data_IF_199959865743
#
_entry.id   IF_199959865743
#
_cell.length_a   1.000
_cell.length_b   1.000
_cell.length_c   1.000
_cell.angle_alpha   90.00
_cell.angle_beta   90.00
_cell.angle_gamma   90.00
#
_symmetry.space_group_name_H-M   'P 1'
#
loop_
_entity.id
_entity.type
_entity.pdbx_description
1 polymer ?
#
# COMPACT_ATOMS: atom_id res chain seq x y z
N UNK A 1 -43.35 -55.78 68.01
CA UNK A 1 -43.62 -56.79 66.42
C UNK A 1 -44.22 -56.16 65.52
N UNK A 2 -43.54 -57.14 64.53
CA UNK A 2 -44.21 -57.15 62.92
C UNK A 2 -43.22 -56.57 61.90
N UNK A 3 -42.18 -57.08 61.35
CA UNK A 3 -41.61 -57.27 60.00
C UNK A 3 -41.10 -55.86 59.04
N UNK A 4 -40.10 -56.78 58.11
CA UNK A 4 -39.56 -54.92 57.51
C UNK A 4 -40.67 -55.07 56.34
N UNK A 5 -39.95 -53.45 55.26
CA UNK A 5 -39.89 -54.24 53.95
C UNK A 5 -39.19 -52.62 52.93
N UNK A 6 -37.89 -52.70 52.16
CA UNK A 6 -37.60 -51.97 51.79
C UNK A 6 -38.10 -51.25 50.50
N UNK A 7 -37.41 -49.67 50.31
CA UNK A 7 -37.90 -48.76 48.81
C UNK A 7 -36.27 -48.00 48.78
N UNK A 8 -35.64 -48.43 47.44
CA UNK A 8 -34.90 -47.05 46.68
C UNK A 8 -35.36 -46.09 46.25
N UNK A 9 -34.45 -45.16 46.01
CA UNK A 9 -34.74 -43.29 45.28
C UNK A 9 -35.18 -43.08 43.95
N UNK A 10 -36.05 -42.04 44.42
CA UNK A 10 -36.14 -41.34 42.13
C UNK A 10 -36.13 -40.04 42.48
N UNK A 11 -35.03 -39.66 41.43
CA UNK A 11 -34.78 -38.16 40.82
C UNK A 11 -35.77 -37.19 41.15
N UNK A 12 -35.20 -35.94 41.34
CA UNK A 12 -36.05 -34.38 41.71
C UNK A 12 -35.87 -34.14 39.93
N UNK A 13 -37.25 -33.47 39.90
CA UNK A 13 -37.12 -32.09 38.93
C UNK A 13 -38.28 -31.34 39.02
N UNK A 14 -37.81 -29.89 38.42
CA UNK A 14 -39.03 -28.92 38.57
C UNK A 14 -38.61 -27.83 39.59
N UNK A 15 -37.61 -27.19 39.24
CA UNK A 15 -37.58 -25.18 40.18
C UNK A 15 -37.21 -24.40 39.26
N UNK A 16 -38.23 -22.97 38.95
CA UNK A 16 -38.49 -22.62 38.05
C UNK A 16 -37.10 -22.20 37.14
N UNK A 17 -37.01 -21.94 36.11
CA UNK A 17 -35.85 -21.82 35.18
C UNK A 17 -35.30 -19.88 35.02
N UNK A 18 -36.30 -19.86 35.58
CA UNK A 18 -35.69 -17.88 35.43
C UNK A 18 -35.53 -16.69 36.71
N UNK A 19 -35.26 -17.49 37.87
CA UNK A 19 -34.83 -17.09 39.03
C UNK A 19 -33.05 -16.54 39.40
N UNK A 20 -32.71 -15.25 38.93
CA UNK A 20 -31.31 -15.34 39.11
C UNK A 20 -30.86 -15.38 40.54
N UNK A 21 -29.82 -15.98 40.92
CA UNK A 21 -28.96 -16.19 42.48
C UNK A 21 -28.85 -14.88 42.82
N UNK A 22 -28.93 -14.63 44.04
CA UNK A 22 -28.68 -13.10 44.55
C UNK A 22 -27.19 -12.42 44.74
N UNK A 23 -26.59 -11.61 44.74
CA UNK A 23 -25.82 -10.95 43.85
C UNK A 23 -24.98 -10.75 45.32
N UNK A 24 -23.50 -11.16 45.65
CA UNK A 24 -23.11 -10.66 46.46
C UNK A 24 -21.31 -10.10 45.95
N UNK A 25 -21.15 -8.82 46.58
CA UNK A 25 -20.71 -8.27 46.37
C UNK A 25 -18.60 -8.84 46.42
N UNK A 26 -17.79 -9.30 45.71
CA UNK A 26 -16.52 -9.58 45.66
C UNK A 26 -15.61 -8.65 45.38
N UNK A 27 -14.51 -8.28 46.05
CA UNK A 27 -13.51 -7.05 46.04
C UNK A 27 -12.24 -8.23 44.22
N UNK A 28 -12.43 -6.85 43.92
CA UNK A 28 -11.41 -7.11 42.50
C UNK A 28 -9.84 -7.57 42.84
N UNK A 29 -10.24 -9.07 42.63
CA UNK A 29 -9.22 -10.06 42.61
C UNK A 29 -8.43 -10.50 41.35
N UNK A 30 -7.32 -10.08 40.65
CA UNK A 30 -6.48 -9.66 40.13
C UNK A 30 -7.17 -10.68 38.51
N UNK A 31 -7.98 -10.22 37.62
CA UNK A 31 -7.89 -10.28 36.28
C UNK A 31 -6.97 -11.73 35.88
N UNK A 32 -7.18 -12.90 35.28
CA UNK A 32 -6.49 -13.98 34.82
C UNK A 32 -5.43 -12.97 33.56
N UNK A 33 -4.22 -13.45 33.58
CA UNK A 33 -3.80 -12.75 32.47
C UNK A 33 -3.89 -13.40 31.01
N UNK A 34 -4.88 -12.49 30.24
CA UNK A 34 -5.07 -12.43 28.88
C UNK A 34 -4.61 -12.98 27.97
N UNK A 35 -3.97 -13.81 27.84
CA UNK A 35 -2.39 -13.80 27.27
C UNK A 35 -2.30 -12.60 25.94
N UNK A 36 -1.56 -11.94 26.06
CA UNK A 36 -1.42 -11.02 24.96
C UNK A 36 -0.35 -12.05 24.16
N UNK A 37 -1.42 -11.69 22.77
CA UNK A 37 -1.33 -12.70 21.70
C UNK A 37 0.28 -12.01 21.58
N UNK A 38 0.92 -13.02 21.04
CA UNK A 38 2.61 -12.74 20.97
C UNK A 38 2.61 -11.87 19.65
N UNK A 39 3.89 -10.66 20.23
CA UNK A 39 4.46 -9.76 19.56
C UNK A 39 4.53 -10.66 18.04
N UNK A 40 4.14 -10.57 16.89
CA UNK A 40 4.50 -11.10 15.58
C UNK A 40 3.89 -10.55 14.76
N UNK A 41 4.64 -9.73 13.69
CA UNK A 41 4.45 -9.19 12.70
C UNK A 41 3.08 -8.38 12.35
N UNK A 42 2.63 -7.48 12.52
CA UNK A 42 1.22 -6.64 11.33
C UNK A 42 1.38 -7.06 10.10
N UNK A 43 0.72 -7.41 9.51
CA UNK A 43 0.53 -7.73 7.90
C UNK A 43 1.34 -6.25 6.97
N UNK A 44 1.67 -5.15 7.44
CA UNK A 44 2.41 -4.03 7.49
C UNK A 44 3.52 -3.97 7.83
N UNK A 45 4.42 -4.53 8.56
CA UNK A 45 5.58 -4.68 9.44
C UNK A 45 6.52 -4.17 8.51
N UNK A 46 6.52 -5.24 6.68
CA UNK A 46 7.30 -5.20 5.49
C UNK A 46 8.19 -3.59 4.90
N UNK A 47 6.23 -2.91 5.25
CA UNK A 47 6.65 -1.24 4.55
C UNK A 47 7.69 -0.75 5.86
N UNK A 48 8.30 -0.94 6.57
CA UNK A 48 9.45 -0.36 6.88
C UNK A 48 10.65 -0.37 6.42
N UNK A 49 10.82 -1.48 5.51
CA UNK A 49 11.50 -2.12 4.76
C UNK A 49 11.84 -1.17 3.23
N UNK A 50 10.99 -0.40 3.11
CA UNK A 50 10.39 -0.07 1.60
C UNK A 50 10.56 1.83 1.62
N UNK A 51 11.23 2.61 0.70
CA UNK A 51 10.75 3.49 0.95
C UNK A 51 9.51 3.93 0.14
N UNK A 52 8.68 4.50 0.67
CA UNK A 52 6.89 4.78 -0.02
C UNK A 52 6.77 5.65 -0.85
N UNK A 53 6.78 5.72 -2.01
CA UNK A 53 6.37 7.15 -2.98
C UNK A 53 5.17 7.60 -3.73
N UNK A 54 4.48 8.11 -3.35
CA UNK A 54 3.12 8.55 -4.08
C UNK A 54 3.80 9.61 -5.39
N UNK A 55 3.41 9.10 -6.42
CA UNK A 55 3.36 9.84 -7.62
C UNK A 55 2.10 9.98 -8.06
N UNK A 56 1.34 11.58 -7.88
CA UNK A 56 0.24 11.94 -8.22
C UNK A 56 0.19 12.90 -9.57
N UNK A 57 -0.98 12.18 -10.47
CA UNK A 57 -1.61 13.08 -11.57
C UNK A 57 -2.19 14.33 -10.80
N UNK A 58 -1.66 15.62 -11.27
CA UNK A 58 -1.98 16.72 -10.76
C UNK A 58 -2.40 17.21 -12.71
N UNK A 59 -2.88 16.54 -13.74
CA UNK A 59 -3.30 17.17 -15.34
C UNK A 59 -4.46 18.10 -14.65
N UNK A 60 -5.25 18.24 -15.88
CA UNK A 60 -6.63 18.83 -16.35
C UNK A 60 -7.32 18.00 -16.29
N UNK A 61 -7.42 17.15 -16.03
CA UNK A 61 -8.48 15.67 -15.91
C UNK A 61 -8.49 15.55 -14.72
N UNK A 62 -7.54 15.62 -13.64
CA UNK A 62 -8.03 15.12 -11.83
C UNK A 62 -8.82 16.46 -11.39
N UNK A 63 -9.36 17.69 -12.31
CA UNK A 63 -9.93 18.56 -11.26
C UNK A 63 -11.31 17.49 -11.09
N UNK A 64 -12.72 18.04 -9.94
CA UNK A 64 -12.90 17.77 -9.17
C UNK A 64 -13.18 16.80 -8.61
N UNK A 65 -13.86 16.09 -8.11
CA UNK A 65 -14.21 14.72 -7.38
C UNK A 65 -13.02 13.91 -7.26
N UNK A 66 -12.12 13.25 -8.83
CA UNK A 66 -11.24 12.66 -9.09
C UNK A 66 -9.96 13.43 -7.47
N UNK A 67 -9.77 14.67 -8.09
CA UNK A 67 -8.63 15.43 -6.98
C UNK A 67 -8.75 15.02 -5.29
N UNK A 68 -9.89 15.32 -5.00
CA UNK A 68 -10.58 15.19 -3.70
C UNK A 68 -10.53 13.56 -3.62
N UNK A 69 -11.34 12.58 -4.02
CA UNK A 69 -10.67 11.35 -4.03
C UNK A 69 -8.98 10.83 -3.66
N UNK A 70 -8.06 11.09 -4.45
CA UNK A 70 -6.99 11.02 -4.44
C UNK A 70 -6.50 11.56 -3.27
N UNK A 71 -6.72 12.76 -2.87
CA UNK A 71 -6.46 13.33 -1.66
C UNK A 71 -6.66 12.78 -0.76
N UNK A 72 -7.85 12.18 -0.33
CA UNK A 72 -8.52 11.07 1.08
C UNK A 72 -7.85 9.82 0.87
N UNK A 73 -7.58 8.94 -0.25
CA UNK A 73 -6.46 8.00 -0.44
C UNK A 73 -5.54 8.26 0.46
N UNK A 74 -4.56 9.20 0.12
CA UNK A 74 -3.26 9.00 0.59
C UNK A 74 -3.18 9.63 2.20
N UNK A 75 -4.23 10.30 2.55
CA UNK A 75 -4.38 11.12 3.43
C UNK A 75 -4.77 9.27 4.27
N UNK A 76 -5.66 8.67 4.17
CA UNK A 76 -6.09 7.62 4.81
C UNK A 76 -4.89 6.65 4.68
N UNK A 77 -4.14 6.87 4.40
CA UNK A 77 -2.70 5.70 4.39
C UNK A 77 -1.67 6.35 4.86
N UNK A 78 -0.99 7.60 4.54
CA UNK A 78 -0.01 8.34 5.55
C UNK A 78 0.13 7.62 6.64
N UNK A 79 -1.19 7.59 7.94
CA UNK A 79 -0.57 7.16 9.14
C UNK A 79 -0.31 5.32 9.19
N UNK A 80 -0.95 5.00 8.23
CA UNK A 80 -0.25 3.05 8.18
C UNK A 80 0.83 3.05 7.98
N UNK A 81 1.25 3.94 6.67
CA UNK A 81 2.79 3.70 6.39
C UNK A 81 3.75 4.37 7.53
N UNK A 82 3.32 5.23 8.09
CA UNK A 82 4.58 6.03 9.38
C UNK A 82 3.90 5.29 10.81
N UNK A 83 3.11 4.34 10.98
CA UNK A 83 3.54 3.70 12.22
C UNK A 83 4.49 2.63 11.46
N UNK A 84 4.67 2.36 10.23
CA UNK A 84 5.86 1.42 10.56
C UNK A 84 7.38 2.39 9.96
N UNK A 85 7.22 2.93 8.78
CA UNK A 85 8.57 4.07 8.71
C UNK A 85 8.70 5.51 9.21
N UNK A 86 9.37 5.19 9.92
CA UNK A 86 9.45 6.44 10.30
C UNK A 86 9.82 7.77 9.29
N UNK A 87 10.44 7.82 8.58
CA UNK A 87 10.81 8.64 7.86
C UNK A 87 9.88 9.22 6.92
N UNK A 88 8.52 8.77 6.69
CA UNK A 88 6.92 9.00 5.92
C UNK A 88 7.02 8.36 4.66
N UNK A 89 6.12 9.34 4.37
CA UNK A 89 5.63 8.71 2.65
C UNK A 89 6.14 10.38 1.88
N UNK A 90 6.72 10.51 0.77
CA UNK A 90 6.88 11.38 -0.35
C UNK A 90 6.15 11.37 -1.34
N UNK A 91 5.40 12.77 -1.66
CA UNK A 91 4.26 13.03 -2.78
C UNK A 91 5.74 13.81 -3.75
N UNK A 92 5.26 13.27 -5.00
CA UNK A 92 5.33 13.59 -5.95
C UNK A 92 4.36 13.97 -7.07
N UNK A 93 4.17 15.29 -7.76
CA UNK A 93 3.32 15.72 -8.67
C UNK A 93 3.79 15.50 -10.44
N UNK A 94 3.11 15.37 -11.16
CA UNK A 94 3.51 15.43 -12.27
C UNK A 94 3.70 16.86 -12.53
N UNK A 95 3.09 17.91 -12.73
CA UNK A 95 3.60 19.19 -13.61
C UNK A 95 3.78 19.93 -12.35
N UNK A 96 3.39 19.86 -10.80
CA UNK A 96 4.08 21.25 -10.28
C UNK A 96 5.27 20.70 -9.33
N UNK A 97 6.43 21.86 -8.87
CA UNK A 97 7.60 21.61 -8.50
C UNK A 97 7.79 22.49 -6.76
N UNK A 98 7.14 23.37 -6.55
CA UNK A 98 6.71 23.83 -5.33
C UNK A 98 6.66 23.31 -3.59
N UNK A 99 7.26 21.44 -3.66
CA UNK A 99 7.58 20.86 -2.41
C UNK A 99 8.40 21.23 -1.23
N UNK A 100 8.94 20.61 -0.59
CA UNK A 100 9.89 20.84 0.46
C UNK A 100 10.97 20.44 -0.29
N UNK A 101 11.43 19.78 -0.92
CA UNK A 101 12.86 19.59 -1.84
C UNK A 101 12.87 20.57 -3.07
N UNK A 102 13.53 21.10 -2.37
CA UNK A 102 14.16 22.14 -3.77
C UNK A 102 14.56 21.46 -5.01
N UNK A 103 15.09 20.07 -5.07
CA UNK A 103 15.73 19.69 -6.13
C UNK A 103 14.71 19.06 -7.00
N UNK A 104 13.86 18.46 -5.94
CA UNK A 104 12.76 17.46 -6.64
C UNK A 104 11.61 17.95 -7.16
N UNK A 105 11.23 19.29 -6.27
CA UNK A 105 9.78 19.73 -6.37
C UNK A 105 8.85 18.46 -5.80
N UNK A 106 9.14 17.94 -4.62
CA UNK A 106 8.71 16.80 -4.01
C UNK A 106 8.15 17.26 -2.40
N UNK A 107 6.75 16.72 -1.78
CA UNK A 107 6.92 17.25 -0.45
C UNK A 107 7.21 15.73 0.22
N UNK A 108 8.16 15.84 1.06
CA UNK A 108 8.84 14.93 1.61
C UNK A 108 8.68 14.16 3.12
N UNK A 109 8.50 13.39 3.37
CA UNK A 109 8.84 12.89 4.92
C UNK A 109 6.78 13.26 5.61
N UNK A 110 6.07 13.30 4.78
CA UNK A 110 4.84 13.17 5.14
C UNK A 110 3.92 12.22 5.74
N UNK A 111 3.14 12.47 7.12
CA UNK A 111 2.97 11.88 8.09
C UNK A 111 1.88 10.89 8.63
N UNK A 112 0.65 13.00 8.66
CA UNK A 112 -0.39 13.02 9.09
C UNK A 112 -1.14 13.02 8.08
N UNK A 113 -2.58 12.73 7.94
CA UNK A 113 -3.56 12.99 6.54
C UNK A 113 -3.80 14.18 6.58
N UNK A 114 -3.43 15.14 7.79
CA UNK A 114 -3.96 16.60 7.43
C UNK A 114 -2.36 17.19 7.09
N UNK A 115 -1.21 16.73 7.20
CA UNK A 115 -0.07 16.99 6.50
C UNK A 115 -0.80 17.27 5.13
N UNK A 116 -1.07 15.75 4.53
CA UNK A 116 -1.86 15.16 2.96
C UNK A 116 -2.57 16.75 2.20
N UNK A 117 -3.83 16.44 3.28
CA UNK A 117 -4.61 17.56 3.11
C UNK A 117 -4.23 19.45 2.65
N UNK A 118 -3.45 19.72 3.36
CA UNK A 118 -3.11 20.63 3.30
C UNK A 118 -2.15 21.15 1.98
N UNK A 119 -1.25 19.52 1.40
CA UNK A 119 -0.45 19.74 0.78
C UNK A 119 -1.35 19.96 -0.83
N UNK A 120 -2.88 18.84 -0.70
CA UNK A 120 -3.82 19.03 -1.87
C UNK A 120 -4.42 19.93 -2.03
N UNK A 121 -4.46 20.83 -0.49
CA UNK A 121 -5.09 22.08 -0.95
C UNK A 121 -4.55 23.05 -1.61
N UNK A 122 -2.90 23.31 -1.29
CA UNK A 122 -2.61 24.02 -1.90
C UNK A 122 -1.76 23.72 -3.51
N UNK A 123 -2.27 22.16 -4.32
CA UNK A 123 -1.70 22.07 -5.79
C UNK A 123 -2.84 22.14 -5.94
N UNK A 124 -3.19 23.09 -7.17
CA UNK A 124 -4.40 22.94 -8.61
C UNK A 124 -3.86 21.76 -9.65
N UNK A 125 -4.89 21.31 -10.10
CA UNK A 125 -4.30 20.24 -11.06
C UNK A 125 -4.90 21.48 -12.48
N UNK A 126 -3.55 20.79 -13.35
CA UNK A 126 -3.23 21.59 -14.67
C UNK A 126 -2.02 21.02 -15.64
N UNK A 127 -2.28 21.21 -16.08
CA UNK A 127 -1.32 20.30 -17.37
C UNK A 127 -1.47 19.27 -18.01
N UNK A 128 -0.44 18.43 -18.66
CA UNK A 128 -0.58 17.27 -19.15
C UNK A 128 0.06 16.05 -18.31
N UNK A 129 -0.02 14.71 -18.87
CA UNK A 129 0.03 13.98 -17.71
C UNK A 129 1.28 13.02 -18.26
N UNK A 130 2.76 14.13 -18.29
CA UNK A 130 4.27 13.43 -18.29
C UNK A 130 4.52 12.65 -17.10
N UNK A 131 4.03 11.44 -17.44
CA UNK A 131 4.62 10.12 -16.57
C UNK A 131 5.94 9.87 -16.75
N UNK A 132 6.03 9.17 -18.21
CA UNK A 132 7.59 8.93 -18.24
C UNK A 132 8.55 9.66 -17.87
N UNK A 133 8.84 11.06 -17.89
CA UNK A 133 9.43 12.33 -18.08
C UNK A 133 9.07 12.24 -16.12
N UNK A 134 8.65 12.25 -15.33
CA UNK A 134 8.38 12.15 -14.05
C UNK A 134 9.07 11.15 -13.26
N UNK A 135 8.76 9.59 -13.73
CA UNK A 135 9.38 8.68 -13.19
C UNK A 135 10.93 8.43 -13.36
N UNK A 136 11.39 9.24 -15.02
CA UNK A 136 12.44 9.40 -15.08
C UNK A 136 13.66 10.06 -13.38
N UNK A 137 12.84 10.98 -13.45
CA UNK A 137 12.94 12.61 -12.54
C UNK A 137 13.59 11.65 -11.53
N UNK A 138 12.57 10.35 -10.78
CA UNK A 138 12.52 9.84 -9.56
C UNK A 138 13.31 8.73 -9.31
N UNK A 139 13.26 7.98 -10.80
CA UNK A 139 14.30 6.39 -10.65
C UNK A 139 16.00 6.84 -11.03
N UNK A 140 16.25 7.96 -11.78
CA UNK A 140 17.68 8.66 -12.02
C UNK A 140 18.18 8.64 -10.94
N UNK A 141 17.78 9.50 -9.73
CA UNK A 141 18.97 9.34 -8.40
C UNK A 141 18.90 8.34 -7.95
N UNK A 142 17.77 7.49 -7.95
CA UNK A 142 17.63 6.91 -7.18
C UNK A 142 18.21 5.90 -7.46
N UNK A 143 18.48 4.92 -8.93
CA UNK A 143 19.10 3.86 -9.54
C UNK A 143 20.87 4.44 -9.42
N UNK A 144 21.31 5.24 -9.27
CA UNK A 144 22.62 6.08 -9.34
C UNK A 144 23.03 5.83 -8.14
N UNK A 145 22.21 5.88 -6.92
CA UNK A 145 22.80 5.54 -5.75
C UNK A 145 22.65 3.69 -5.60
N UNK A 146 21.99 2.83 -6.19
CA UNK A 146 22.04 1.40 -6.37
C UNK A 146 23.32 1.39 -7.46
N UNK A 147 23.77 1.42 -8.66
CA UNK A 147 24.76 1.92 -9.07
C UNK A 147 26.21 1.84 -8.28
N UNK A 148 26.17 2.72 -7.28
CA UNK A 148 27.44 3.38 -6.49
C UNK A 148 27.38 2.38 -5.21
N UNK A 149 26.50 1.58 -5.04
CA UNK A 149 26.80 0.35 -4.36
C UNK A 149 27.08 -0.66 -4.74
N UNK A 150 26.30 -1.36 -5.82
CA UNK A 150 26.73 -2.41 -6.43
C UNK A 150 28.36 -2.38 -7.34
N UNK A 151 28.76 -0.99 -7.77
CA UNK A 151 30.22 -1.34 -8.42
C UNK A 151 30.77 -0.93 -7.08
N UNK A 152 30.82 -1.08 -5.73
CA UNK A 152 31.56 -1.49 -4.39
C UNK A 152 31.70 -3.00 -4.50
N UNK A 153 31.01 -3.92 -5.37
CA UNK A 153 31.09 -5.20 -5.07
C UNK A 153 30.18 -5.57 -3.51
N UNK A 154 29.20 -4.47 -3.54
CA UNK A 154 28.38 -4.93 -2.32
C UNK A 154 26.95 -5.34 -2.64
N UNK A 155 25.71 -5.42 -2.11
CA UNK A 155 24.30 -5.75 -2.04
C UNK A 155 23.79 -4.40 -2.13
N UNK A 156 23.13 -3.90 -2.81
CA UNK A 156 22.24 -2.79 -2.78
C UNK A 156 21.73 -2.49 -1.91
N UNK A 157 20.68 -3.48 -1.37
CA UNK A 157 20.04 -3.01 -0.40
C UNK A 157 20.48 -3.16 0.64
N UNK A 158 21.29 -3.19 1.52
CA UNK A 158 22.33 -3.13 2.43
C UNK A 158 22.10 -1.88 2.69
N UNK A 159 22.23 -0.99 1.53
CA UNK A 159 22.49 0.61 1.70
C UNK A 159 21.34 1.51 0.83
N UNK A 160 20.86 1.02 0.09
CA UNK A 160 19.97 1.37 -0.56
C UNK A 160 18.57 1.55 -0.23
N UNK A 161 17.71 1.72 0.68
CA UNK A 161 16.43 0.81 0.99
C UNK A 161 15.15 1.10 -0.32
N UNK A 162 14.65 -0.08 -0.14
CA UNK A 162 13.87 -0.36 -1.44
C UNK A 162 13.10 0.42 -1.76
N UNK A 163 12.49 0.70 -3.07
CA UNK A 163 11.65 1.83 -3.48
C UNK A 163 9.97 1.12 -3.49
N UNK A 164 9.03 2.01 -3.03
CA UNK A 164 7.48 1.40 -3.44
C UNK A 164 6.78 2.55 -4.03
N UNK A 165 6.95 2.76 -5.46
CA UNK A 165 6.39 4.00 -6.50
C UNK A 165 4.82 3.86 -6.69
N UNK A 166 4.09 4.03 -5.59
CA UNK A 166 2.50 4.47 -6.76
C UNK A 166 2.43 5.50 -7.10
N UNK A 167 1.85 5.05 -8.36
CA UNK A 167 1.39 6.35 -9.34
C UNK A 167 -0.01 6.01 -9.57
N UNK A 168 -0.96 7.57 -9.14
CA UNK A 168 -2.32 7.67 -8.93
C UNK A 168 -2.44 8.69 -10.10
N UNK A 169 -3.47 8.01 -11.39
CA UNK A 169 -3.78 8.71 -12.47
C UNK A 169 -4.96 8.29 -12.74
N UNK A 170 -6.21 9.73 -13.55
CA UNK A 170 -7.16 9.11 -14.16
C UNK A 170 -6.85 8.75 -15.76
N UNK A 171 -5.93 9.13 -16.42
CA UNK A 171 -6.02 9.17 -17.77
C UNK A 171 -4.64 8.49 -18.70
N UNK A 172 -4.76 8.79 -20.01
CA UNK A 172 -4.09 8.19 -20.60
C UNK A 172 -2.57 8.70 -20.73
N UNK A 173 -1.12 8.35 -20.76
CA UNK A 173 0.50 9.18 -20.27
C UNK A 173 0.16 10.04 -21.68
N UNK A 174 1.19 11.24 -21.34
CA UNK A 174 1.54 12.20 -22.44
C UNK A 174 2.81 11.73 -23.19
N UNK A 175 3.83 11.03 -22.56
CA UNK A 175 4.77 10.81 -22.92
C UNK A 175 5.22 9.08 -22.45
N UNK A 176 6.21 8.73 -22.92
CA UNK A 176 6.36 7.21 -23.01
C UNK A 176 7.47 6.88 -21.82
N UNK A 177 6.39 6.26 -20.45
CA UNK A 177 6.64 5.36 -20.11
C UNK A 177 7.16 4.09 -19.85
N UNK A 178 7.15 3.62 -20.87
CA UNK A 178 7.56 2.49 -20.85
C UNK A 178 9.15 2.28 -21.34
N UNK A 179 9.52 3.12 -22.22
CA UNK A 179 10.80 3.23 -21.96
C UNK A 179 11.76 3.43 -20.96
N UNK A 180 11.13 4.51 -19.93
CA UNK A 180 12.05 4.47 -18.75
C UNK A 180 11.74 3.08 -17.82
N UNK A 181 10.60 2.65 -17.83
CA UNK A 181 10.59 1.23 -16.97
C UNK A 181 11.67 0.53 -17.27
N UNK A 182 11.92 -0.16 -18.49
CA UNK A 182 12.61 -0.90 -19.42
C UNK A 182 13.84 -0.62 -18.78
N UNK A 183 14.64 0.99 -18.80
CA UNK A 183 16.24 1.18 -18.29
C UNK A 183 16.08 1.01 -17.18
N UNK A 184 14.53 1.31 -16.19
CA UNK A 184 15.55 0.94 -14.87
C UNK A 184 14.86 -0.25 -14.09
N UNK A 185 14.53 -1.30 -15.12
CA UNK A 185 14.87 -2.85 -14.88
C UNK A 185 15.87 -3.13 -15.30
N UNK A 186 16.08 -3.05 -16.55
CA UNK A 186 17.21 -2.98 -17.36
C UNK A 186 18.66 -2.77 -16.30
N UNK A 187 18.44 -1.62 -15.60
CA UNK A 187 20.11 -1.31 -14.75
C UNK A 187 19.83 -1.94 -13.44
N UNK A 188 18.74 -2.58 -12.56
CA UNK A 188 18.55 -2.91 -11.50
C UNK A 188 19.43 -4.70 -11.82
N UNK A 189 18.83 -5.09 -13.07
CA UNK A 189 19.65 -6.40 -13.28
C UNK A 189 20.97 -6.38 -12.95
N UNK A 190 21.70 -5.50 -14.09
CA UNK A 190 22.74 -5.17 -14.28
C UNK A 190 23.99 -4.54 -12.87
N UNK A 191 23.10 -4.22 -12.20
CA UNK A 191 23.92 -4.30 -10.61
C UNK A 191 23.34 -5.70 -9.62
N UNK A 192 23.09 -6.57 -10.51
CA UNK A 192 22.34 -8.28 -9.54
C UNK A 192 21.46 -7.14 -8.16
N UNK A 193 20.63 -6.28 -8.00
CA UNK A 193 20.02 -5.85 -6.91
C UNK A 193 18.51 -7.23 -6.63
N UNK A 194 18.55 -7.20 -5.05
CA UNK A 194 17.40 -7.87 -5.19
C UNK A 194 16.11 -7.56 -5.92
N UNK A 195 14.99 -8.63 -6.07
CA UNK A 195 14.23 -8.68 -7.37
C UNK A 195 12.86 -7.45 -6.30
N UNK A 196 12.96 -7.15 -5.29
CA UNK A 196 12.01 -6.14 -4.87
C UNK A 196 12.90 -5.05 -4.42
N UNK A 197 14.34 -4.32 -5.50
CA UNK A 197 14.67 -3.20 -4.93
C UNK A 197 13.88 -1.81 -6.09
N UNK A 198 13.01 -2.22 -6.73
CA UNK A 198 11.99 -1.21 -6.87
C UNK A 198 10.83 -2.02 -7.54
N UNK A 199 9.77 -1.43 -6.56
CA UNK A 199 8.19 -1.96 -7.50
C UNK A 199 7.93 -0.65 -7.81
N UNK A 200 7.11 -0.92 -8.96
CA UNK A 200 5.89 0.69 -9.81
C UNK A 200 4.44 0.14 -9.53
N UNK A 201 3.67 1.24 -9.43
CA UNK A 201 2.25 0.28 -8.93
C UNK A 201 1.37 1.66 -9.77
N UNK A 202 0.83 1.32 -11.12
CA UNK A 202 0.06 2.29 -11.78
C UNK A 202 -1.51 1.95 -11.01
N UNK A 203 -1.95 2.89 -10.02
CA UNK A 203 -3.16 2.58 -9.75
C UNK A 203 -4.22 3.99 -10.11
N UNK A 204 -4.84 3.69 -11.14
CA UNK A 204 -6.26 4.02 -11.86
C UNK A 204 -7.22 4.79 -11.05
N UNK A 205 -7.32 5.98 -10.58
CA UNK A 205 -8.53 7.11 -9.95
C UNK A 205 -9.78 7.37 -11.42
N UNK A 206 -11.10 6.98 -10.64
CA UNK A 206 -12.25 6.83 -11.53
C UNK A 206 -12.03 5.71 -12.37
N UNK A 207 -13.63 6.39 -13.59
CA UNK A 207 -14.01 5.31 -14.24
C UNK A 207 -13.70 5.28 -15.51
N UNK A 208 -12.87 5.95 -16.03
CA UNK A 208 -12.36 6.02 -17.71
C UNK A 208 -11.95 4.75 -18.30
N UNK A 209 -12.51 4.22 -19.25
CA UNK A 209 -12.16 3.03 -19.61
C UNK A 209 -10.92 3.01 -20.86
N UNK A 210 -11.12 4.36 -21.58
CA UNK A 210 -9.79 4.23 -22.07
C UNK A 210 -8.28 4.91 -21.45
N UNK A 211 -8.52 4.98 -20.21
CA UNK A 211 -7.09 4.98 -19.65
C UNK A 211 -7.27 3.73 -18.91
N UNK A 212 -7.92 3.14 -18.42
CA UNK A 212 -8.27 1.42 -17.97
C UNK A 212 -7.55 0.54 -18.88
N UNK A 213 -7.97 1.03 -20.24
CA UNK A 213 -7.48 -0.12 -21.37
C UNK A 213 -5.77 0.05 -21.66
N UNK A 214 -4.95 1.40 -21.68
CA UNK A 214 -4.05 1.80 -21.40
C UNK A 214 -3.15 1.21 -20.49
N UNK A 215 -3.58 1.77 -19.14
CA UNK A 215 -2.59 1.26 -17.81
C UNK A 215 -2.54 -1.20 -18.27
N UNK A 216 -3.92 -1.38 -18.50
CA UNK A 216 -3.36 -2.72 -19.11
C UNK A 216 -2.52 -3.29 -20.15
N UNK A 217 -2.66 -2.31 -21.00
CA UNK A 217 -1.85 -2.86 -22.43
C UNK A 217 -0.22 -2.59 -22.21
N UNK A 218 -0.06 -1.16 -21.02
CA UNK A 218 1.32 -0.71 -20.64
C UNK A 218 1.73 -2.13 -19.60
N UNK A 219 0.91 -2.51 -18.86
CA UNK A 219 1.03 -3.76 -18.05
C UNK A 219 1.54 -5.09 -18.67
N UNK A 220 0.99 -5.77 -19.77
CA UNK A 220 0.91 -7.18 -20.49
C UNK A 220 1.87 -6.15 -21.14
N UNK A 221 2.61 -5.50 -21.88
CA UNK A 221 3.39 -5.18 -22.53
C UNK A 221 4.87 -5.34 -21.73
N UNK A 222 4.96 -4.40 -20.60
CA UNK A 222 6.30 -4.95 -19.68
C UNK A 222 6.36 -5.96 -19.35
N UNK A 223 4.72 -6.88 -18.69
CA UNK A 223 5.22 -8.17 -18.72
C UNK A 223 5.45 -8.68 -19.78
N UNK A 224 5.56 -8.62 -21.07
CA UNK A 224 5.89 -9.45 -22.50
C UNK A 224 7.54 -9.26 -22.57
N UNK A 225 7.63 -7.84 -22.23
CA UNK A 225 9.61 -7.75 -22.41
C UNK A 225 9.94 -8.38 -21.51
N UNK A 226 9.49 -8.44 -20.01
CA UNK A 226 10.51 -9.17 -18.96
C UNK A 226 10.43 -10.65 -19.44
N UNK A 227 9.62 -11.07 -20.41
CA UNK A 227 9.74 -12.47 -20.51
C UNK A 227 10.85 -12.75 -21.82
N UNK A 228 10.65 -11.80 -22.46
CA UNK A 228 10.93 -12.09 -23.99
C UNK A 228 12.57 -11.45 -23.63
N UNK A 229 13.34 -10.37 -22.94
CA UNK A 229 14.24 -9.40 -23.27
C UNK A 229 15.09 -10.35 -21.47
N UNK A 230 14.36 -11.49 -20.58
CA UNK A 230 14.47 -11.77 -19.34
C UNK A 230 15.26 -10.89 -18.52
N UNK A 231 14.73 -9.36 -18.57
CA UNK A 231 14.45 -8.29 -17.54
C UNK A 231 13.72 -8.70 -16.69
N UNK A 232 13.94 -8.24 -15.03
CA UNK A 232 12.59 -8.52 -14.19
C UNK A 232 11.65 -7.45 -14.59
N UNK A 233 10.46 -7.66 -14.03
CA UNK A 233 9.02 -7.49 -14.07
C UNK A 233 9.33 -6.96 -12.58
N UNK A 234 8.87 -5.58 -12.81
CA UNK A 234 8.84 -4.41 -11.66
C UNK A 234 7.87 -3.68 -11.53
N UNK A 235 6.84 -3.88 -12.69
CA UNK A 235 5.69 -3.53 -12.78
C UNK A 235 4.46 -4.28 -12.27
N UNK A 236 3.53 -3.45 -11.36
CA UNK A 236 1.67 -4.35 -11.58
C UNK A 236 1.12 -3.12 -11.39
N UNK A 237 -0.35 -3.32 -12.35
CA UNK A 237 -1.47 -2.44 -12.52
C UNK A 237 -2.93 -2.70 -11.41
N UNK A 238 -3.22 -1.89 -10.67
CA UNK A 238 -4.60 -2.53 -10.10
C UNK A 238 -5.27 -0.75 -10.38
N UNK A 239 -6.59 -1.58 -11.19
CA UNK A 239 -7.57 -0.28 -11.62
C UNK A 239 -8.38 -0.23 -10.49
N UNK A 240 -9.05 1.21 -10.98
CA UNK A 240 -10.14 1.51 -9.64
C UNK A 240 -11.01 0.65 -9.84
N UNK A 241 -11.92 0.20 -8.90
CA UNK A 241 -13.26 -0.75 -8.65
C UNK A 241 -14.22 -0.17 -7.85
N UNK A 242 -15.18 0.35 -8.02
CA UNK A 242 -16.42 0.98 -6.86
C UNK A 242 -17.39 1.34 -7.50
N UNK A 243 -18.72 0.94 -6.87
CA UNK A 243 -19.09 0.16 -5.71
C UNK A 243 -20.12 -1.01 -5.78
N UNK A 244 -20.34 -1.84 -6.24
CA UNK A 244 -19.75 -2.61 -7.96
C UNK A 244 -18.04 -2.14 -7.88
N UNK A 245 -16.97 -2.41 -7.24
CA UNK A 245 -17.06 -2.50 -6.04
C UNK A 245 -15.51 -2.55 -5.51
N UNK A 246 -15.22 -1.88 -4.29
CA UNK A 246 -14.02 -1.25 -3.90
C UNK A 246 -13.74 0.55 -4.24
N UNK A 247 -14.67 1.48 -3.63
CA UNK A 247 -14.24 2.96 -3.39
C UNK A 247 -12.84 2.86 -2.87
N UNK A 248 -12.54 3.92 -3.60
CA UNK A 248 -10.74 4.60 -3.06
C UNK A 248 -10.64 4.35 -1.50
N UNK A 249 -10.58 3.27 -1.16
CA UNK A 249 -10.26 2.84 0.63
C UNK A 249 -9.23 2.74 1.14
N UNK A 250 -8.65 3.20 2.04
CA UNK A 250 -7.43 2.43 2.72
C UNK A 250 -6.88 1.02 2.57
N UNK A 251 -7.74 0.39 2.19
CA UNK A 251 -7.50 -1.14 1.83
C UNK A 251 -7.29 -1.38 0.75
N UNK A 252 -8.23 -0.41 -0.63
CA UNK A 252 -7.72 -0.46 -1.62
C UNK A 252 -6.45 0.56 -2.09
N UNK A 253 -5.24 0.93 -1.55
CA UNK A 253 -4.36 1.19 -1.78
C UNK A 253 -3.69 0.29 -1.06
N UNK A 254 -3.97 0.36 0.26
CA UNK A 254 -3.11 -0.76 1.17
C UNK A 254 -2.98 -1.91 0.40
N UNK A 255 -3.13 -2.50 -0.27
CA UNK A 255 -3.40 -3.81 -1.26
C UNK A 255 -2.23 -3.17 -2.51
N UNK A 256 -2.18 -2.26 -2.74
CA UNK A 256 -1.60 -1.81 -4.06
C UNK A 256 0.01 -1.52 -3.36
N UNK A 257 0.23 -0.87 -1.92
CA UNK A 257 1.30 -0.99 -0.89
C UNK A 257 2.07 -2.51 -1.10
N UNK A 258 1.04 -3.30 -0.62
CA UNK A 258 1.21 -4.95 -0.52
C UNK A 258 1.95 -5.41 -2.14
N UNK A 259 0.80 -5.31 -3.01
CA UNK A 259 1.03 -6.15 -3.81
C UNK A 259 2.70 -5.88 -4.90
N UNK A 260 3.22 -4.33 -5.07
CA UNK A 260 4.07 -4.46 -6.06
C UNK A 260 5.43 -4.87 -5.31
N UNK A 261 5.43 -5.00 -3.69
CA UNK A 261 6.62 -5.78 -3.25
C UNK A 261 6.59 -6.98 -2.76
N UNK A 262 5.30 -7.65 -2.40
CA UNK A 262 5.44 -8.92 -2.31
C UNK A 262 4.56 -10.01 -2.81
N UNK A 263 5.24 -10.99 -3.73
CA UNK A 263 4.89 -11.62 -4.36
C UNK A 263 4.02 -12.95 -3.75
N UNK A 264 4.24 -12.99 -2.03
CA UNK A 264 3.85 -13.89 -1.65
C UNK A 264 2.13 -13.73 -1.12
N UNK A 265 2.01 -12.27 -0.93
CA UNK A 265 0.80 -11.68 -0.03
C UNK A 265 -0.44 -11.55 -1.73
N UNK A 266 0.21 -11.02 -3.17
CA UNK A 266 -0.31 -11.54 -4.13
C UNK A 266 -1.44 -12.93 -4.38
N UNK A 267 -0.73 -14.31 -3.89
CA UNK A 267 -1.61 -15.42 -4.12
C UNK A 267 -2.33 -15.63 -2.59
N UNK A 268 -2.44 -14.38 -2.25
CA UNK A 268 -3.29 -14.99 -0.57
C UNK A 268 -4.67 -14.33 -1.31
N UNK A 269 -5.65 -15.29 -1.52
CA UNK A 269 -7.00 -15.08 -1.32
C UNK A 269 -7.40 -15.00 -0.38
N UNK A 270 -7.09 -13.89 0.69
CA UNK A 270 -7.73 -13.67 1.81
C UNK A 270 -9.00 -12.51 1.64
N UNK A 271 -9.06 -11.30 0.39
CA UNK A 271 -9.61 -10.56 0.35
C UNK A 271 -10.98 -10.56 -1.11
N UNK A 272 -11.33 -11.99 -0.80
CA UNK A 272 -12.58 -11.97 -1.78
C UNK A 272 -13.99 -11.68 -1.42
#
# INVERSE_FOLDING_TARGET
>A
MTVQAKGAPVHARNADLWSPPPYTPQRPSKTPDSGASSSGDSPYSFLREFDTVFLVDDSGSMKGSRWGEAADAIAAIAPVCTTHDRDGIDIYFLNYRGGTDSTTGAYTNIKTSDDVREIFYGVHPRGATPVGRRLRQILDPYLRRVEAIASKGKDPSESVKPLNLIAITDGVFTDDAESVIVDAATRLDQCHAVPWQVGIQFFQIGHDNDARHYLQMLDDELGRISKHERVRDIVDTVPWRGDKGQTLSADGILKCVLGAVNRKYDKCNAFR
#
